data_IF_307010372739
#
_entry.id   IF_307010372739
#
_cell.length_a   1.000
_cell.length_b   1.000
_cell.length_c   1.000
_cell.angle_alpha   90.00
_cell.angle_beta   90.00
_cell.angle_gamma   90.00
#
_symmetry.space_group_name_H-M   'P 1'
#
loop_
_entity.id
_entity.type
_entity.pdbx_description
1 polymer ?
#
# COMPACT_ATOMS: atom_id res chain seq x y z
N UNK A 1 8.86 0.44 10.87
CA UNK A 1 10.19 0.04 9.92
C UNK A 1 10.18 0.41 8.35
N UNK A 2 10.28 1.46 8.13
CA UNK A 2 10.16 2.70 6.39
C UNK A 2 10.84 1.15 5.76
N UNK A 3 10.05 1.55 4.88
CA UNK A 3 10.62 0.74 3.40
C UNK A 3 10.51 -0.72 3.28
N UNK A 4 10.83 -1.30 4.51
CA UNK A 4 10.76 -2.58 4.83
C UNK A 4 12.41 -3.25 4.16
N UNK A 5 13.46 -2.31 4.44
CA UNK A 5 14.81 -1.97 4.69
C UNK A 5 15.14 -3.45 5.33
N UNK A 6 16.08 -4.25 4.46
CA UNK A 6 17.13 -6.01 4.83
C UNK A 6 18.19 -5.79 5.01
N UNK A 7 19.05 -6.44 5.52
CA UNK A 7 19.79 -6.77 5.44
C UNK A 7 20.73 -8.34 5.72
N UNK A 8 20.79 -8.97 4.43
CA UNK A 8 20.71 -10.68 4.76
C UNK A 8 19.16 -11.18 5.20
N UNK A 9 19.12 -11.62 6.50
CA UNK A 9 17.92 -11.96 6.79
C UNK A 9 17.81 -11.63 8.33
N UNK A 10 18.43 -10.18 8.51
CA UNK A 10 18.55 -9.55 9.65
C UNK A 10 17.54 -7.81 9.31
N UNK A 11 16.49 -7.95 10.00
CA UNK A 11 15.98 -5.85 9.51
C UNK A 11 15.99 -5.16 11.15
N UNK A 12 15.94 -4.32 10.41
CA UNK A 12 16.45 -2.97 11.81
C UNK A 12 14.99 -3.32 12.76
N UNK A 13 15.42 -2.46 13.94
CA UNK A 13 14.51 -2.15 14.78
C UNK A 13 14.35 -0.52 15.26
N UNK A 14 13.24 -0.69 16.29
CA UNK A 14 13.65 1.29 16.84
C UNK A 14 15.03 1.23 17.52
N UNK A 15 15.53 0.17 18.22
CA UNK A 15 16.33 0.52 18.93
C UNK A 15 17.90 -0.62 18.19
N UNK A 16 17.75 -0.97 17.30
CA UNK A 16 18.89 -1.71 17.01
C UNK A 16 18.73 -1.42 15.05
N UNK A 17 19.55 -0.36 14.76
CA UNK A 17 19.63 0.27 13.37
C UNK A 17 20.46 -0.82 12.25
N UNK A 18 20.02 -0.75 11.11
CA UNK A 18 21.01 -1.00 10.31
C UNK A 18 23.10 -0.50 9.85
N UNK A 19 23.73 -0.63 10.62
CA UNK A 19 24.60 -0.10 10.63
C UNK A 19 25.51 -0.02 9.22
N UNK A 20 25.93 -1.48 9.53
CA UNK A 20 26.94 -2.17 8.72
C UNK A 20 26.30 -2.91 7.63
N UNK A 21 26.28 -3.18 6.18
CA UNK A 21 25.87 -4.32 5.38
C UNK A 21 26.97 -4.30 4.39
N UNK A 22 26.93 -5.46 3.78
CA UNK A 22 27.52 -5.75 2.89
C UNK A 22 26.57 -5.37 1.63
N UNK A 23 26.83 -4.51 0.68
CA UNK A 23 25.92 -4.32 -0.39
C UNK A 23 25.27 -5.59 -1.37
N UNK A 24 26.14 -6.48 -1.30
CA UNK A 24 24.89 -8.09 -1.88
C UNK A 24 24.43 -8.32 -1.03
N UNK A 25 24.06 -8.06 0.11
CA UNK A 25 22.87 -8.38 0.91
C UNK A 25 21.83 -7.32 1.23
N UNK A 26 22.08 -5.95 0.89
CA UNK A 26 21.20 -4.95 1.19
C UNK A 26 19.95 -5.41 0.25
N UNK A 27 18.58 -4.97 0.97
CA UNK A 27 17.83 -5.22 0.02
C UNK A 27 16.48 -4.44 0.66
N UNK A 28 15.02 -4.44 -0.04
CA UNK A 28 13.91 -4.41 0.34
C UNK A 28 13.14 -5.17 0.19
N UNK A 29 11.78 -5.55 1.23
CA UNK A 29 10.74 -6.06 0.80
C UNK A 29 9.87 -5.43 -0.16
N UNK A 30 9.91 -4.35 -0.39
CA UNK A 30 8.79 -3.09 -0.29
C UNK A 30 9.31 -2.20 -2.11
N UNK A 31 10.39 -2.24 -2.08
CA UNK A 31 11.20 -1.69 -2.81
C UNK A 31 12.17 -2.59 -3.74
N UNK A 32 12.13 -2.30 -5.21
CA UNK A 32 13.31 -3.05 -5.89
C UNK A 32 14.57 -2.26 -6.25
N UNK A 33 15.70 -2.44 -5.40
CA UNK A 33 16.34 -1.88 -5.21
C UNK A 33 17.55 -2.22 -6.39
N UNK A 34 18.05 -1.64 -7.32
CA UNK A 34 19.06 -2.10 -8.46
C UNK A 34 20.39 -2.78 -7.49
N UNK A 35 20.95 -3.21 -8.45
CA UNK A 35 22.34 -4.45 -7.71
C UNK A 35 23.56 -3.26 -7.91
N UNK A 36 24.27 -3.43 -6.76
CA UNK A 36 25.52 -2.22 -6.32
C UNK A 36 26.14 -2.40 -7.35
N UNK A 37 26.62 -0.53 -7.43
CA UNK A 37 26.77 -0.22 -8.80
C UNK A 37 26.26 0.07 -10.16
N UNK A 38 24.93 -0.38 -10.15
CA UNK A 38 24.39 -0.41 -11.20
C UNK A 38 23.23 0.73 -11.22
N UNK A 39 23.41 1.70 -10.02
CA UNK A 39 21.82 2.11 -10.02
C UNK A 39 21.94 3.44 -10.67
N UNK A 40 20.99 3.96 -11.94
CA UNK A 40 21.05 5.37 -12.43
C UNK A 40 19.69 5.70 -12.12
N UNK A 41 19.78 6.93 -12.22
CA UNK A 41 18.31 7.66 -11.93
C UNK A 41 17.47 7.72 -13.17
N UNK A 42 17.97 7.66 -14.65
CA UNK A 42 17.27 7.96 -15.88
C UNK A 42 17.01 6.18 -16.49
N UNK A 43 17.79 5.15 -15.87
CA UNK A 43 18.08 3.95 -17.15
C UNK A 43 17.65 2.93 -16.26
N UNK A 44 18.06 2.77 -14.90
CA UNK A 44 18.14 1.79 -13.63
C UNK A 44 17.98 2.42 -12.51
N UNK A 45 16.40 3.14 -12.13
CA UNK A 45 16.55 3.87 -10.79
C UNK A 45 16.14 2.68 -9.69
N UNK A 46 15.86 2.86 -8.40
CA UNK A 46 14.79 2.26 -7.51
C UNK A 46 13.55 2.56 -8.02
N UNK A 47 12.21 1.77 -7.43
CA UNK A 47 10.96 1.40 -8.06
C UNK A 47 10.52 0.48 -6.50
N UNK A 48 9.00 1.09 -7.02
CA UNK A 48 8.59 0.21 -6.03
C UNK A 48 7.92 -1.17 -6.48
N UNK A 49 7.96 -2.07 -5.61
CA UNK A 49 7.38 -3.33 -5.67
C UNK A 49 6.14 -3.35 -6.03
N UNK A 50 6.23 -4.61 -7.35
CA UNK A 50 4.70 -4.75 -7.47
C UNK A 50 3.76 -5.70 -6.57
N UNK A 51 2.40 -5.01 -6.34
CA UNK A 51 2.03 -5.13 -5.30
C UNK A 51 0.49 -5.71 -6.11
N UNK A 52 -0.04 -6.55 -5.61
CA UNK A 52 -2.08 -7.14 -6.00
C UNK A 52 -2.60 -6.21 -4.79
N UNK A 53 -3.51 -5.50 -4.68
CA UNK A 53 -4.96 -4.86 -3.93
C UNK A 53 -6.05 -5.33 -4.54
N UNK A 54 -7.17 -5.82 -3.49
CA UNK A 54 -7.83 -6.44 -3.32
C UNK A 54 -9.19 -5.41 -2.81
N UNK A 55 -10.27 -4.56 -3.62
CA UNK A 55 -10.86 -3.90 -2.81
C UNK A 55 -12.23 -5.01 -3.68
N UNK A 56 -13.47 -5.11 -2.02
CA UNK A 56 -14.50 -5.46 -2.32
C UNK A 56 -15.76 -4.36 -1.77
N UNK A 57 -16.97 -4.37 -2.50
CA UNK A 57 -18.21 -3.80 -2.03
C UNK A 57 -19.75 -4.61 -2.04
N UNK A 58 -20.23 -4.30 -0.97
CA UNK A 58 -21.67 -5.33 -0.92
C UNK A 58 -22.59 -4.03 -0.63
N UNK A 59 -24.04 -3.92 -1.31
CA UNK A 59 -24.61 -3.44 -1.28
C UNK A 59 -26.08 -3.46 -1.71
N UNK A 60 -27.41 -2.98 -0.95
CA UNK A 60 -28.50 -2.83 -1.21
C UNK A 60 -28.90 -1.10 -1.58
N UNK A 61 -29.73 -1.28 -2.71
CA UNK A 61 -30.09 0.53 -3.16
C UNK A 61 -31.83 0.71 -2.47
N UNK A 62 -32.53 -0.53 -2.51
CA UNK A 62 -34.06 -0.39 -1.90
C UNK A 62 -33.84 -1.54 -0.71
N UNK A 63 -33.24 -0.94 0.58
CA UNK A 63 -33.68 -1.40 1.58
C UNK A 63 -34.71 -2.10 2.77
N UNK A 64 -35.97 -1.06 1.98
CA UNK A 64 -36.98 -0.94 2.21
C UNK A 64 -37.89 -1.42 1.79
N UNK A 65 -37.61 -1.70 0.20
CA UNK A 65 -38.37 -1.47 -0.90
C UNK A 65 -39.52 -0.51 -0.99
N UNK A 66 -39.34 0.77 -1.32
CA UNK A 66 -40.03 1.75 -1.28
C UNK A 66 -40.12 2.69 -1.79
N UNK A 67 -41.34 2.31 -3.09
CA UNK A 67 -42.29 3.71 -3.79
C UNK A 67 -41.79 4.96 -3.84
N UNK A 68 -41.80 5.61 -3.06
CA UNK A 68 -42.07 6.83 -2.63
C UNK A 68 -40.16 7.68 -2.24
N UNK A 69 -39.53 6.44 -1.21
CA UNK A 69 -38.59 7.09 -0.62
C UNK A 69 -37.82 5.68 -0.81
N UNK A 70 -36.36 5.80 -0.70
CA UNK A 70 -35.86 4.66 -1.24
C UNK A 70 -34.31 4.51 -0.25
N UNK A 71 -34.01 4.01 0.24
CA UNK A 71 -32.68 3.51 1.28
C UNK A 71 -32.07 2.72 0.62
N UNK A 72 -30.68 3.24 0.53
CA UNK A 72 -29.40 2.58 -0.28
C UNK A 72 -28.35 1.92 0.96
N UNK A 73 -28.11 1.32 0.97
CA UNK A 73 -26.62 0.37 2.34
C UNK A 73 -25.62 0.01 1.28
N UNK A 74 -24.56 0.66 1.57
CA UNK A 74 -23.16 0.48 1.17
C UNK A 74 -21.89 0.03 1.65
N UNK A 75 -21.68 -1.32 2.01
CA UNK A 75 -20.48 -1.47 2.56
C UNK A 75 -19.39 -1.61 1.73
N UNK A 76 -18.29 -1.16 1.81
CA UNK A 76 -17.24 -1.11 0.75
C UNK A 76 -15.66 -1.19 2.34
N UNK A 77 -14.76 -2.56 1.68
CA UNK A 77 -13.78 -3.00 2.64
C UNK A 77 -12.92 -2.90 1.57
N UNK A 78 -12.07 -1.90 1.56
CA UNK A 78 -10.60 -1.68 0.81
C UNK A 78 -9.05 -1.86 1.45
N UNK A 79 -8.07 -2.70 0.45
CA UNK A 79 -6.95 -3.70 0.86
C UNK A 79 -7.67 -4.86 1.86
N UNK A 80 -8.56 -5.54 0.94
CA UNK A 80 -8.82 -6.67 1.94
C UNK A 80 -7.75 -7.58 2.58
N UNK A 81 -6.87 -7.56 1.79
CA UNK A 81 -6.02 -8.56 2.58
C UNK A 81 -4.87 -7.93 3.27
N UNK A 82 -5.32 -6.93 3.68
CA UNK A 82 -4.50 -6.11 4.75
C UNK A 82 -2.75 -6.17 3.95
N UNK A 83 -2.45 -5.72 3.01
CA UNK A 83 -0.89 -5.64 2.54
C UNK A 83 -0.50 -4.41 2.81
N UNK A 84 0.71 -4.27 3.19
CA UNK A 84 1.46 -3.05 3.50
C UNK A 84 2.82 -2.80 2.40
N UNK A 85 1.95 -2.08 1.71
CA UNK A 85 2.97 -1.45 0.32
C UNK A 85 3.25 -0.28 0.07
N UNK A 86 4.28 -0.11 -0.50
CA UNK A 86 4.59 1.35 -1.09
C UNK A 86 3.87 1.92 -2.28
N UNK A 87 3.63 3.05 -2.42
CA UNK A 87 3.26 3.46 -4.02
C UNK A 87 3.83 4.67 -3.89
N UNK A 88 4.23 5.60 -5.09
CA UNK A 88 4.79 6.86 -5.83
C UNK A 88 6.17 6.78 -5.49
N UNK A 89 6.97 5.50 -5.63
CA UNK A 89 8.58 6.20 -4.54
C UNK A 89 8.85 6.94 -6.05
N UNK A 90 9.96 7.92 -4.82
CA UNK A 90 10.78 8.89 -5.28
C UNK A 90 10.14 10.03 -6.36
N UNK A 91 8.76 9.98 -6.49
CA UNK A 91 8.04 11.09 -6.99
C UNK A 91 8.44 12.21 -6.68
N UNK A 92 9.02 13.38 -7.20
CA UNK A 92 9.43 14.47 -7.12
C UNK A 92 8.14 15.78 -6.17
N UNK A 93 6.84 15.19 -6.85
CA UNK A 93 5.78 15.93 -6.33
C UNK A 93 5.14 15.39 -4.95
N UNK A 94 4.76 14.30 -4.83
CA UNK A 94 4.43 13.67 -3.92
C UNK A 94 5.38 13.28 -2.62
N UNK A 95 6.45 12.84 -2.83
CA UNK A 95 7.15 12.04 -2.17
C UNK A 95 6.37 10.28 -1.95
N UNK A 96 7.28 9.36 -1.07
CA UNK A 96 7.25 7.78 -1.28
C UNK A 96 5.86 7.74 0.02
N UNK A 97 4.77 6.91 -0.66
CA UNK A 97 3.33 6.72 0.58
C UNK A 97 3.43 5.27 0.62
N UNK A 98 2.36 4.90 1.74
CA UNK A 98 2.25 3.71 2.08
C UNK A 98 0.71 3.64 1.42
N UNK A 99 0.33 2.89 0.87
CA UNK A 99 -1.00 2.33 1.06
C UNK A 99 -2.18 2.22 1.89
N UNK A 100 -3.28 2.92 1.75
CA UNK A 100 -3.94 2.75 2.84
C UNK A 100 -4.42 1.10 3.88
N UNK A 101 -3.73 1.40 5.21
CA UNK A 101 -4.41 -0.10 5.50
C UNK A 101 -5.37 -0.32 5.23
N UNK A 102 -6.19 -1.94 5.43
CA UNK A 102 -7.58 -2.35 5.42
C UNK A 102 -8.52 -1.38 5.97
N UNK A 103 -9.14 -0.96 5.42
CA UNK A 103 -10.51 0.39 5.68
C UNK A 103 -11.78 -0.04 5.35
N UNK A 104 -12.77 -0.07 6.38
CA UNK A 104 -13.93 -0.25 6.21
C UNK A 104 -14.86 1.34 6.13
N UNK A 105 -15.87 0.94 5.12
CA UNK A 105 -16.70 2.28 4.88
C UNK A 105 -18.23 1.60 4.98
N UNK A 106 -19.07 2.32 5.65
CA UNK A 106 -20.38 2.14 5.76
C UNK A 106 -21.09 3.61 4.95
N UNK A 107 -21.67 3.36 3.92
CA UNK A 107 -22.60 3.97 3.84
C UNK A 107 -23.84 4.43 3.83
N UNK A 108 -24.90 5.56 3.77
CA UNK A 108 -26.56 5.32 3.38
C UNK A 108 -27.07 6.47 2.72
N UNK A 109 -27.46 6.15 1.70
CA UNK A 109 -27.99 6.94 1.16
C UNK A 109 -29.39 7.29 1.50
N UNK A 110 -30.23 8.67 1.33
CA UNK A 110 -31.76 8.54 1.03
C UNK A 110 -32.23 9.16 -0.10
N UNK A 111 -33.18 8.61 -0.68
CA UNK A 111 -33.42 8.96 -1.80
C UNK A 111 -34.93 9.13 -1.86
N UNK A 112 -35.01 10.93 -2.68
CA UNK A 112 -36.62 11.11 -2.22
C UNK A 112 -37.37 11.21 -3.61
#
# INVERSE_FOLDING_TARGET
MQAGLFCGSVFPTLTTPLITCAPSQYGSTRLRIPAPGTENDDHNPPRVAPRHLFDTSVGDDDLFHGDRYKWSLRFTVINLTNKTALYNFLSTFSGTHFVTPRSYTAEVGFHF
#
